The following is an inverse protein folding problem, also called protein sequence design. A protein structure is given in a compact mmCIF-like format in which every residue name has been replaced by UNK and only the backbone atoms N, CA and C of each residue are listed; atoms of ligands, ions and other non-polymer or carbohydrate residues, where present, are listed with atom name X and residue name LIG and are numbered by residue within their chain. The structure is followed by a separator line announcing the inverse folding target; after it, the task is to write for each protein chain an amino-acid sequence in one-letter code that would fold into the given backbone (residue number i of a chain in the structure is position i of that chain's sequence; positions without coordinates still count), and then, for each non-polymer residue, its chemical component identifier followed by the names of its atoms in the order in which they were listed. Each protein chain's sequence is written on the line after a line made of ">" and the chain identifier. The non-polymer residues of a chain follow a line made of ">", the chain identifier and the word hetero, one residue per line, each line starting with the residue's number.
data_IF_660236439725
#
_entry.id   IF_660236439725
#
_cell.length_a   1.000
_cell.length_b   1.000
_cell.length_c   1.000
_cell.angle_alpha   90.00
_cell.angle_beta   90.00
_cell.angle_gamma   90.00
#
_symmetry.space_group_name_H-M   'P 1'
#
loop_
_entity.id
_entity.type
_entity.pdbx_description
1 polymer ?
#
# COMPACT_ATOMS: atom_id res chain seq x y z
N UNK A 1 -7.47 -0.05 19.65
CA UNK A 1 -5.62 -0.38 19.36
C UNK A 1 -5.42 0.53 19.93
N UNK A 2 -4.34 0.65 21.20
CA UNK A 2 -3.01 1.51 21.48
C UNK A 2 -2.47 1.74 20.35
N UNK A 3 -2.21 2.82 20.60
CA UNK A 3 -1.38 3.54 19.16
C UNK A 3 0.48 3.16 19.69
N UNK A 4 1.28 3.04 18.70
CA UNK A 4 2.40 2.95 19.15
C UNK A 4 2.67 3.85 19.42
N UNK A 5 2.68 4.86 18.88
CA UNK A 5 2.99 6.30 19.59
C UNK A 5 2.36 6.67 20.82
N UNK A 6 3.38 7.28 21.55
CA UNK A 6 2.96 7.79 22.85
C UNK A 6 2.47 9.20 23.20
N UNK A 7 3.05 10.48 22.19
CA UNK A 7 2.05 11.40 21.94
C UNK A 7 2.02 11.70 20.98
N UNK A 8 0.88 12.38 20.03
CA UNK A 8 0.64 12.90 18.78
C UNK A 8 0.75 14.47 18.71
N UNK A 9 2.00 15.03 18.22
CA UNK A 9 1.64 16.47 18.61
C UNK A 9 1.81 17.37 17.00
N UNK A 10 0.98 18.56 16.79
CA UNK A 10 0.77 19.35 15.55
C UNK A 10 1.26 20.21 15.72
N UNK A 11 2.22 20.55 14.40
CA UNK A 11 2.71 21.97 14.81
C UNK A 11 2.47 22.59 13.15
N UNK A 12 1.49 23.39 13.67
CA UNK A 12 1.10 24.63 12.56
C UNK A 12 1.95 26.05 11.97
N UNK A 13 2.85 25.75 11.14
CA UNK A 13 2.56 26.82 10.72
C UNK A 13 2.11 27.49 9.63
N UNK A 14 1.11 26.63 8.63
CA UNK A 14 0.34 27.10 7.99
C UNK A 14 -0.58 28.25 7.96
N UNK A 15 -1.13 28.17 9.01
CA UNK A 15 -2.19 28.38 10.30
C UNK A 15 -3.64 29.11 9.25
N UNK A 16 -3.94 28.34 8.08
CA UNK A 16 -5.26 28.48 7.87
C UNK A 16 -6.13 29.00 8.32
N UNK A 17 -7.59 29.56 7.94
CA UNK A 17 -8.31 29.96 8.69
C UNK A 17 -9.36 28.87 9.54
N UNK A 18 -9.00 27.51 8.78
CA UNK A 18 -9.83 26.48 9.53
C UNK A 18 -9.32 25.90 10.72
N UNK A 19 -7.68 25.58 10.66
CA UNK A 19 -6.83 25.56 11.88
C UNK A 19 -6.83 26.78 12.40
N UNK A 20 -6.40 28.13 11.88
CA UNK A 20 -6.45 28.77 13.47
C UNK A 20 -7.57 28.93 14.30
N UNK A 21 -8.73 28.51 14.09
CA UNK A 21 -9.79 29.00 15.21
C UNK A 21 -10.19 27.69 15.86
N UNK A 22 -9.75 26.77 16.24
CA UNK A 22 -9.52 24.98 16.78
C UNK A 22 -8.70 25.18 17.87
N UNK A 23 -9.48 25.21 18.94
CA UNK A 23 -8.58 24.38 20.37
C UNK A 23 -8.06 23.07 20.73
N UNK A 24 -8.83 22.13 20.03
CA UNK A 24 -8.61 21.19 19.86
C UNK A 24 -8.70 19.95 18.52
N UNK A 25 -7.46 19.04 17.72
CA UNK A 25 -7.60 18.98 16.87
C UNK A 25 -7.26 17.12 16.70
N UNK A 26 -7.89 16.65 16.77
CA UNK A 26 -8.35 15.31 16.67
C UNK A 26 -7.63 14.19 15.32
N UNK A 27 -6.35 13.33 15.25
CA UNK A 27 -6.34 12.68 14.19
C UNK A 27 -6.28 11.51 14.45
N UNK A 28 -7.43 10.75 13.65
CA UNK A 28 -7.10 9.08 13.94
C UNK A 28 -7.60 8.55 15.24
N UNK A 29 -9.02 9.68 15.62
CA UNK A 29 -9.80 9.05 17.25
C UNK A 29 -8.50 9.95 18.04
N UNK A 30 -7.60 10.27 17.50
CA UNK A 30 -6.56 10.68 19.17
C UNK A 30 -6.53 11.86 18.92
N UNK A 31 -6.61 12.66 20.36
CA UNK A 31 -6.26 14.11 20.63
C UNK A 31 -5.05 14.12 20.25
N UNK A 32 -4.43 15.63 19.67
CA UNK A 32 -3.25 16.09 19.49
C UNK A 32 -2.99 17.31 20.28
N UNK A 33 -1.58 17.50 20.88
CA UNK A 33 -1.22 18.72 21.35
C UNK A 33 -0.47 19.99 20.38
N UNK A 34 -1.38 20.39 20.14
CA UNK A 34 -1.47 21.35 19.23
C UNK A 34 -0.86 22.82 19.14
N UNK A 35 0.63 23.12 18.69
CA UNK A 35 1.40 24.15 18.55
C UNK A 35 1.01 25.08 17.25
N UNK A 36 0.64 26.27 17.62
CA UNK A 36 0.09 27.22 16.48
C UNK A 36 1.19 28.07 16.92
N UNK A 37 2.11 28.35 15.75
CA UNK A 37 3.12 29.37 15.62
C UNK A 37 2.48 30.42 15.16
N UNK A 38 2.75 32.09 15.93
CA UNK A 38 1.62 32.84 15.70
C UNK A 38 2.73 33.16 14.30
N UNK A 39 1.79 33.99 12.93
CA UNK A 39 2.52 34.68 12.18
C UNK A 39 3.53 35.46 12.14
N UNK A 40 4.47 35.74 11.74
CA UNK A 40 5.64 36.34 11.62
C UNK A 40 6.69 36.34 12.66
N UNK A 41 6.59 35.33 13.55
CA UNK A 41 7.19 34.44 14.30
C UNK A 41 8.44 34.16 13.95
N UNK A 42 9.76 34.51 14.13
CA UNK A 42 10.78 33.90 13.59
C UNK A 42 11.13 32.63 14.72
N UNK A 43 11.37 31.92 14.06
CA UNK A 43 11.44 30.25 14.67
C UNK A 43 13.23 30.22 14.78
N UNK A 44 14.27 30.84 14.39
CA UNK A 44 15.17 30.76 14.67
C UNK A 44 15.59 31.63 16.36
N UNK A 45 14.49 32.48 16.40
CA UNK A 45 15.02 33.34 18.09
C UNK A 45 14.00 32.70 18.98
N UNK A 46 12.85 32.11 18.44
CA UNK A 46 11.67 31.66 19.31
C UNK A 46 12.61 30.63 20.36
N UNK A 47 11.65 31.09 21.98
CA UNK A 47 12.20 30.42 22.87
C UNK A 47 10.97 30.56 24.11
N UNK A 48 9.60 31.23 23.43
CA UNK A 48 8.41 31.34 24.47
C UNK A 48 8.48 29.75 24.67
N UNK A 49 8.39 28.57 26.32
CA UNK A 49 7.63 27.57 26.32
C UNK A 49 6.60 27.29 25.90
N UNK A 50 5.31 27.98 25.37
CA UNK A 50 4.31 27.89 24.98
C UNK A 50 4.37 27.04 23.37
N UNK A 51 5.01 27.18 22.57
CA UNK A 51 5.21 26.72 21.58
C UNK A 51 6.16 25.49 21.30
N UNK A 52 6.38 24.79 23.13
CA UNK A 52 7.21 23.66 22.96
C UNK A 52 6.21 22.62 23.77
N UNK A 53 5.92 21.55 23.53
CA UNK A 53 4.88 20.71 23.78
C UNK A 53 5.59 19.75 25.16
N UNK A 54 6.37 20.15 25.38
CA UNK A 54 7.30 19.56 26.69
C UNK A 54 8.34 18.79 26.28
N UNK A 55 8.24 17.59 26.91
CA UNK A 55 9.43 16.49 27.01
C UNK A 55 8.77 15.54 25.55
N UNK A 56 9.85 15.27 24.66
CA UNK A 56 9.64 14.78 23.67
C UNK A 56 10.80 13.54 23.60
N UNK A 57 9.48 11.82 23.37
CA UNK A 57 10.36 10.73 22.82
C UNK A 57 10.61 10.36 21.62
N UNK A 58 11.40 8.75 21.49
CA UNK A 58 11.72 8.67 20.15
C UNK A 58 10.17 7.95 19.70
N UNK A 59 8.95 7.70 20.46
CA UNK A 59 8.08 6.93 20.14
C UNK A 59 7.18 8.28 19.85
N UNK A 60 7.23 9.39 19.88
CA UNK A 60 6.45 10.89 19.94
C UNK A 60 6.39 10.74 17.66
N UNK A 61 5.28 11.11 17.72
CA UNK A 61 4.76 11.56 16.45
C UNK A 61 5.02 12.80 15.86
N UNK A 62 4.99 13.77 15.51
CA UNK A 62 4.79 15.23 15.24
C UNK A 62 4.44 15.56 13.71
N UNK A 63 3.62 16.08 13.58
CA UNK A 63 3.16 16.46 12.51
C UNK A 63 3.51 17.81 12.08
N UNK A 64 3.98 18.44 11.14
CA UNK A 64 4.81 19.87 10.51
C UNK A 64 4.06 20.19 9.52
N UNK A 65 2.68 21.25 9.68
CA UNK A 65 2.24 21.98 8.66
C UNK A 65 2.37 22.45 8.27
N UNK A 66 3.11 22.88 6.63
CA UNK A 66 3.20 23.89 6.11
C UNK A 66 3.10 23.97 4.91
N UNK A 67 2.70 25.34 3.85
CA UNK A 67 2.83 25.76 2.49
C UNK A 67 3.80 25.45 2.22
N UNK A 68 4.08 24.33 1.03
CA UNK A 68 5.18 24.06 0.25
C UNK A 68 4.95 24.98 -1.22
N UNK A 69 6.48 24.74 -1.86
CA UNK A 69 6.49 25.38 -3.45
C UNK A 69 7.09 24.30 -4.09
N UNK A 70 6.98 24.30 -5.04
CA UNK A 70 7.61 22.46 -5.37
C UNK A 70 9.21 23.16 -6.61
N UNK A 71 9.47 24.78 -6.79
CA UNK A 71 10.25 25.39 -6.89
C UNK A 71 11.39 25.50 -6.50
N UNK A 72 11.13 25.39 -4.43
CA UNK A 72 12.02 26.01 -3.60
C UNK A 72 12.09 24.86 -2.82
N UNK A 73 13.01 24.01 -2.69
CA UNK A 73 13.24 23.05 -1.77
C UNK A 73 13.76 23.73 -0.50
N UNK A 74 13.71 24.69 -0.16
CA UNK A 74 14.76 24.93 0.58
C UNK A 74 14.04 26.05 1.42
N UNK A 75 12.58 26.14 1.49
CA UNK A 75 11.45 27.14 2.51
C UNK A 75 10.64 26.33 2.46
N UNK A 76 9.50 26.96 3.15
CA UNK A 76 8.41 26.41 3.17
C UNK A 76 7.79 28.27 3.97
N UNK A 77 6.05 28.18 3.65
CA UNK A 77 5.55 29.17 3.31
C UNK A 77 4.16 29.09 4.46
N UNK A 78 4.28 30.18 4.97
CA UNK A 78 2.94 30.81 5.76
C UNK A 78 2.02 31.40 4.46
N UNK A 79 0.98 31.20 4.54
CA UNK A 79 -0.07 31.61 3.40
C UNK A 79 -1.17 31.84 3.69
N UNK A 80 -1.57 32.71 5.16
CA UNK A 80 -2.18 33.50 5.69
C UNK A 80 -3.26 35.04 5.48
N UNK A 81 -2.14 35.58 4.38
CA UNK A 81 -1.76 37.09 4.24
C UNK A 81 -1.26 36.74 2.35
N UNK A 82 -2.00 37.81 1.94
CA UNK A 82 -1.17 38.04 0.11
C UNK A 82 -0.08 38.53 -0.02
N UNK A 83 0.86 38.69 1.71
CA UNK A 83 2.37 38.47 1.36
C UNK A 83 2.23 37.48 2.24
N UNK A 84 2.87 36.27 1.80
CA UNK A 84 3.14 34.84 2.59
C UNK A 84 4.45 34.97 3.32
N UNK A 85 4.90 34.59 4.49
CA UNK A 85 6.10 34.53 5.27
C UNK A 85 6.34 33.22 4.85
N UNK A 86 7.77 33.93 4.41
CA UNK A 86 8.84 32.69 3.78
C UNK A 86 9.84 32.43 5.22
N UNK A 87 9.34 30.89 5.82
CA UNK A 87 10.90 30.30 6.50
C UNK A 87 11.59 29.23 5.78
N UNK A 88 12.85 30.15 5.98
CA UNK A 88 13.97 29.51 5.32
C UNK A 88 14.24 27.90 6.01
N UNK A 89 14.78 26.58 4.99
CA UNK A 89 15.57 25.63 5.85
C UNK A 89 16.26 25.98 7.38
N UNK A 90 16.73 26.66 7.56
CA UNK A 90 17.26 27.06 8.63
C UNK A 90 16.84 26.84 9.60
N UNK A 91 15.77 27.96 9.39
CA UNK A 91 14.77 28.60 10.87
C UNK A 91 14.28 27.14 10.79
N UNK A 92 13.69 26.72 9.99
CA UNK A 92 12.65 25.60 10.53
C UNK A 92 13.62 24.49 11.60
N UNK A 93 14.76 24.09 10.63
CA UNK A 93 16.10 22.98 11.59
C UNK A 93 16.52 23.53 12.60
N UNK A 94 16.72 25.51 13.26
CA UNK A 94 16.89 25.33 14.15
C UNK A 94 15.40 25.50 15.14
N UNK A 95 14.68 25.51 14.50
CA UNK A 95 13.46 25.41 15.53
C UNK A 95 13.24 23.83 15.91
N UNK A 96 13.51 23.21 15.26
CA UNK A 96 13.67 21.27 15.37
C UNK A 96 14.57 21.21 16.31
N UNK A 97 15.93 21.47 16.03
CA UNK A 97 17.01 21.79 16.75
C UNK A 97 16.63 21.80 18.47
N UNK A 98 16.48 23.36 18.36
CA UNK A 98 15.62 23.69 20.43
C UNK A 98 14.39 22.69 20.55
N UNK A 99 13.67 22.08 19.80
CA UNK A 99 12.47 21.16 20.35
C UNK A 99 13.01 19.67 20.58
N UNK A 100 14.26 19.20 19.84
CA UNK A 100 13.88 17.72 19.32
C UNK A 100 15.67 17.77 20.43
N UNK A 101 15.74 17.57 21.88
CA UNK A 101 16.85 17.75 22.97
C UNK A 101 17.38 16.88 23.45
N UNK A 102 16.73 15.22 23.30
CA UNK A 102 16.90 14.08 23.75
C UNK A 102 18.15 13.80 23.26
N UNK A 103 18.75 13.02 24.10
CA UNK A 103 19.90 12.11 23.70
C UNK A 103 19.86 11.08 22.76
N UNK A 104 18.80 10.56 23.30
CA UNK A 104 18.04 9.74 22.10
C UNK A 104 18.26 9.50 20.52
N UNK A 105 17.80 10.82 20.31
CA UNK A 105 17.46 11.48 18.84
C UNK A 105 19.17 11.06 17.93
N UNK A 106 20.27 10.86 18.98
CA UNK A 106 21.45 11.15 18.10
C UNK A 106 22.50 9.33 18.73
N UNK A 107 21.24 8.39 19.05
CA UNK A 107 22.13 7.16 19.02
C UNK A 107 21.27 6.49 17.74
N UNK A 108 21.89 5.81 17.06
CA UNK A 108 21.51 4.87 15.70
C UNK A 108 20.36 3.79 15.96
N UNK A 109 20.82 3.18 17.19
CA UNK A 109 20.45 2.20 18.06
C UNK A 109 19.13 2.00 18.47
N UNK A 110 18.78 3.32 19.08
CA UNK A 110 17.55 3.50 19.59
C UNK A 110 16.42 3.16 18.14
N UNK A 111 14.97 2.52 18.55
CA UNK A 111 14.07 1.83 17.93
C UNK A 111 13.06 1.70 18.66
N UNK A 112 11.70 2.52 17.92
CA UNK A 112 11.49 3.18 16.87
C UNK A 112 12.37 4.89 16.90
N UNK A 113 12.41 5.12 15.93
CA UNK A 113 13.03 6.49 15.55
C UNK A 113 11.64 7.47 15.91
N UNK A 114 12.21 8.42 16.20
CA UNK A 114 10.87 9.70 16.30
C UNK A 114 10.11 10.08 14.50
N UNK A 115 9.44 10.13 14.72
CA UNK A 115 8.40 10.25 13.11
C UNK A 115 8.17 11.29 13.16
N UNK A 116 8.48 12.18 12.28
CA UNK A 116 8.70 13.66 11.53
C UNK A 116 7.21 13.58 10.08
N UNK A 117 6.22 14.05 10.81
CA UNK A 117 5.58 13.77 9.16
C UNK A 117 5.20 15.17 8.71
N UNK A 118 5.73 15.16 7.19
CA UNK A 118 5.46 16.45 6.75
C UNK A 118 4.29 16.34 6.01
N UNK A 119 3.53 17.37 6.52
CA UNK A 119 2.08 18.01 5.62
C UNK A 119 2.93 19.58 4.92
N UNK A 120 3.66 19.10 3.96
CA UNK A 120 4.09 20.22 3.48
C UNK A 120 3.21 19.60 1.67
N UNK A 121 2.73 20.73 1.31
CA UNK A 121 1.96 20.62 -0.23
C UNK A 121 3.51 20.57 -0.93
N UNK A 122 3.80 19.34 -1.91
CA UNK A 122 5.21 19.48 -3.16
C UNK A 122 6.59 19.36 -1.97
N UNK A 123 6.50 18.71 -0.88
CA UNK A 123 7.70 19.22 0.41
C UNK A 123 8.58 17.77 0.44
N UNK A 124 8.39 17.27 -0.56
CA UNK A 124 9.56 16.28 -0.71
C UNK A 124 11.28 16.43 -0.52
N UNK A 125 11.72 17.56 -1.39
CA UNK A 125 12.92 18.00 -1.42
C UNK A 125 13.32 18.79 -0.25
N UNK A 126 12.08 19.65 0.19
CA UNK A 126 12.18 20.02 1.35
C UNK A 126 12.37 19.47 2.69
N UNK A 127 11.80 18.49 2.85
CA UNK A 127 11.88 16.98 3.78
C UNK A 127 13.46 16.25 3.62
N UNK A 128 13.57 16.14 2.14
CA UNK A 128 15.00 15.32 2.47
C UNK A 128 16.26 16.40 2.60
N UNK A 129 16.05 17.86 2.84
CA UNK A 129 16.65 18.92 2.86
C UNK A 129 17.09 19.10 4.56
N UNK A 130 15.80 19.15 5.00
CA UNK A 130 15.64 19.58 6.29
C UNK A 130 16.04 18.19 7.22
N UNK A 131 15.89 16.64 7.10
CA UNK A 131 16.48 15.52 7.72
C UNK A 131 18.04 15.57 7.47
N UNK A 132 18.64 15.78 6.16
CA UNK A 132 19.72 15.75 5.94
C UNK A 132 20.34 17.44 7.15
N UNK A 133 20.02 18.45 7.46
CA UNK A 133 20.27 19.59 7.97
C UNK A 133 20.04 19.86 9.27
N UNK A 134 18.92 18.58 9.70
CA UNK A 134 18.99 17.85 11.26
C UNK A 134 19.98 17.03 11.69
N UNK A 135 20.43 16.31 10.74
CA UNK A 135 21.63 15.38 11.16
C UNK A 135 22.99 16.08 10.94
N UNK A 136 23.45 16.90 10.15
CA UNK A 136 24.05 17.51 9.60
C UNK A 136 24.75 18.61 10.82
N UNK A 137 23.60 19.64 11.16
CA UNK A 137 23.96 20.47 12.17
C UNK A 137 23.97 20.23 13.25
N UNK A 138 23.05 19.37 13.99
CA UNK A 138 22.21 18.55 15.11
C UNK A 138 22.89 17.16 16.06
N UNK A 139 23.04 16.82 14.46
CA UNK A 139 23.23 15.19 15.07
C UNK A 139 21.98 14.07 15.14
N UNK A 140 21.51 14.60 14.49
CA UNK A 140 19.65 13.96 15.22
C UNK A 140 19.25 12.97 14.14
N UNK A 141 18.90 12.11 14.45
CA UNK A 141 18.76 10.89 13.78
C UNK A 141 17.36 10.64 13.63
N UNK A 142 16.73 11.49 12.78
CA UNK A 142 14.81 11.53 12.98
C UNK A 142 14.68 10.62 11.42
N UNK A 143 13.20 10.16 11.02
CA UNK A 143 12.62 9.18 10.50
C UNK A 143 11.61 10.17 9.67
N UNK A 144 11.63 10.35 8.67
CA UNK A 144 10.62 11.97 8.08
C UNK A 144 9.91 10.91 6.88
N UNK A 145 8.44 10.74 7.56
CA UNK A 145 7.22 11.04 6.32
C UNK A 145 7.07 12.30 5.84
N UNK A 146 7.05 12.03 4.12
CA UNK A 146 7.12 13.07 3.30
C UNK A 146 5.98 12.63 2.32
N UNK A 147 5.60 13.66 1.73
CA UNK A 147 4.87 13.85 0.45
C UNK A 147 5.47 14.14 -1.00
N UNK A 148 5.35 12.80 -2.26
CA UNK A 148 5.73 13.27 -3.19
C UNK A 148 4.79 14.61 -4.17
N UNK A 149 3.52 14.20 -3.71
CA UNK A 149 2.69 15.22 -4.14
C UNK A 149 2.14 15.75 -3.43
N UNK A 150 1.44 16.67 -4.05
CA UNK A 150 -0.02 17.69 -3.44
C UNK A 150 -0.59 17.00 -2.36
N UNK A 151 -0.90 17.60 -1.61
CA UNK A 151 -1.74 16.95 0.22
C UNK A 151 -2.60 18.27 -0.44
N UNK A 152 -4.55 17.39 0.13
CA UNK A 152 -5.01 18.06 0.71
C UNK A 152 -5.53 17.49 2.03
N UNK A 153 -5.60 18.12 2.72
CA UNK A 153 -6.33 17.81 4.61
C UNK A 153 -7.56 17.84 4.45
N UNK A 154 -8.50 17.24 4.68
CA UNK A 154 -9.79 17.71 4.83
C UNK A 154 -10.19 17.83 6.54
N UNK A 155 -10.59 18.91 6.41
CA UNK A 155 -11.51 18.91 8.07
C UNK A 155 -12.90 19.04 8.15
N UNK A 156 -13.71 18.15 9.29
CA UNK A 156 -14.51 18.45 9.70
C UNK A 156 -14.93 18.84 11.26
N UNK A 157 -15.39 20.12 11.15
CA UNK A 157 -15.96 20.95 12.27
C UNK A 157 -17.01 20.43 12.70
N UNK A 158 -17.66 19.88 13.89
CA UNK A 158 -18.89 19.86 13.98
C UNK A 158 -19.57 21.66 14.52
N UNK A 159 -20.96 22.05 14.23
CA UNK A 159 -21.13 23.21 14.60
C UNK A 159 -21.03 23.38 16.03
N UNK A 160 -20.89 24.60 16.40
CA UNK A 160 -20.87 24.88 17.74
C UNK A 160 -19.48 24.17 18.38
N UNK A 161 -18.85 23.60 17.87
CA UNK A 161 -17.43 22.78 18.64
C UNK A 161 -16.13 24.17 18.27
N UNK A 162 -15.05 23.81 18.79
CA UNK A 162 -13.87 24.28 18.67
C UNK A 162 -13.20 22.58 18.48
N UNK A 163 -13.63 21.78 18.30
CA UNK A 163 -12.76 20.83 17.81
C UNK A 163 -13.02 20.83 16.19
N UNK A 164 -11.63 20.09 15.60
CA UNK A 164 -12.03 19.98 14.31
C UNK A 164 -11.20 18.40 14.40
N UNK A 165 -11.99 17.80 13.24
CA UNK A 165 -11.36 16.17 12.99
C UNK A 165 -10.65 16.45 11.74
N UNK A 166 -9.56 15.43 11.18
CA UNK A 166 -8.78 15.48 10.15
C UNK A 166 -9.32 14.33 9.92
N UNK A 167 -10.25 13.81 8.86
CA UNK A 167 -10.92 12.73 8.35
C UNK A 167 -10.35 12.24 7.24
N UNK A 168 -9.76 13.05 6.10
CA UNK A 168 -9.49 12.69 4.93
C UNK A 168 -8.36 13.26 4.47
N UNK A 169 -7.09 12.79 4.13
CA UNK A 169 -6.17 13.15 3.20
C UNK A 169 -5.89 12.97 2.44
N UNK A 170 -6.06 13.54 0.67
CA UNK A 170 -5.60 13.14 -0.60
C UNK A 170 -4.49 13.76 -0.92
N UNK A 171 -4.17 13.18 -2.48
CA UNK A 171 -3.03 13.18 -2.94
C UNK A 171 -3.01 13.44 -4.58
N UNK A 172 -2.41 14.40 -5.09
CA UNK A 172 -3.02 14.77 -6.89
C UNK A 172 -1.53 15.31 -7.17
N UNK A 173 -1.62 15.01 -8.36
CA UNK A 173 -0.63 15.65 -9.57
C UNK A 173 -0.91 16.84 -9.62
N UNK A 174 0.10 18.23 -10.00
CA UNK A 174 -0.19 19.11 -10.53
C UNK A 174 -0.15 19.02 -11.78
N UNK A 175 -1.83 19.90 -12.29
CA UNK A 175 -2.38 19.96 -13.56
C UNK A 175 -3.46 20.72 -14.08
N UNK A 176 -3.81 21.12 -15.10
CA UNK A 176 -5.48 21.28 -15.48
C UNK A 176 -6.13 20.74 -15.14
N UNK A 177 -6.27 19.53 -14.64
CA UNK A 177 -7.08 18.79 -13.84
C UNK A 177 -6.13 18.54 -12.95
N UNK A 178 -7.23 18.25 -11.43
CA UNK A 178 -6.69 17.48 -10.34
C UNK A 178 -7.22 16.26 -10.34
N UNK A 179 -6.70 15.03 -11.32
CA UNK A 179 -6.33 13.88 -11.09
C UNK A 179 -5.74 13.37 -10.02
N UNK A 180 -6.99 12.82 -9.06
CA UNK A 180 -6.48 12.87 -7.61
C UNK A 180 -5.57 10.98 -7.93
N UNK A 181 -4.88 10.73 -7.61
CA UNK A 181 -3.83 9.51 -7.90
C UNK A 181 -3.64 9.29 -6.38
N UNK A 182 -3.94 7.67 -6.20
CA UNK A 182 -3.61 6.99 -5.11
C UNK A 182 -2.79 5.84 -5.78
N UNK A 183 -1.45 5.76 -5.22
CA UNK A 183 -0.83 4.96 -4.76
C UNK A 183 0.89 5.24 -4.43
N UNK A 184 1.24 6.82 -5.31
CA UNK A 184 2.56 6.66 -4.80
C UNK A 184 3.38 7.91 -4.08
N UNK A 185 2.32 8.15 -3.10
CA UNK A 185 2.15 9.61 -2.69
C UNK A 185 3.39 9.91 -1.61
N UNK A 186 3.63 9.01 -0.65
CA UNK A 186 4.23 9.26 0.77
C UNK A 186 5.45 8.16 0.37
N UNK A 187 6.69 9.11 0.64
CA UNK A 187 7.60 8.39 1.12
C UNK A 187 8.65 8.40 2.76
N UNK A 188 9.01 7.36 3.10
CA UNK A 188 9.48 7.52 4.44
C UNK A 188 11.26 7.66 4.12
N UNK A 189 12.06 8.81 4.55
CA UNK A 189 13.01 9.02 4.39
C UNK A 189 13.85 8.58 5.66
N UNK A 190 14.90 7.63 5.63
CA UNK A 190 15.64 7.35 6.63
C UNK A 190 17.45 7.95 6.45
N UNK A 191 17.70 8.14 7.61
CA UNK A 191 19.20 8.62 7.19
C UNK A 191 19.83 7.58 8.30
N UNK A 192 21.30 7.17 7.74
CA UNK A 192 21.87 6.32 8.44
C UNK A 192 23.12 7.08 9.57
N UNK A 193 23.97 6.38 9.87
CA UNK A 193 25.04 7.08 11.13
C UNK A 193 26.01 7.83 10.09
N UNK A 194 26.11 7.59 8.83
CA UNK A 194 27.03 8.19 8.33
C UNK A 194 26.38 9.14 7.61
N UNK A 195 25.52 9.45 7.86
CA UNK A 195 24.53 10.56 7.00
C UNK A 195 23.89 10.39 5.48
N UNK A 196 24.14 9.18 5.38
CA UNK A 196 23.58 8.67 3.77
C UNK A 196 21.72 8.76 4.11
N UNK A 197 21.14 9.30 3.57
CA UNK A 197 20.09 9.31 3.58
C UNK A 197 19.34 8.31 2.49
N UNK A 198 18.30 7.52 2.57
CA UNK A 198 17.56 6.31 2.07
C UNK A 198 16.11 6.98 1.76
N UNK A 199 15.37 7.12 0.17
CA UNK A 199 14.19 7.09 -0.17
C UNK A 199 13.12 5.78 0.15
N UNK A 200 11.68 5.47 1.40
CA UNK A 200 11.55 4.47 1.07
C UNK A 200 10.19 4.38 0.40
N UNK A 201 9.21 3.93 -0.10
CA UNK A 201 8.03 4.32 -0.51
C UNK A 201 7.28 3.20 0.71
N UNK A 202 6.25 4.27 1.32
CA UNK A 202 5.79 3.67 2.45
C UNK A 202 4.32 2.72 2.16
N UNK A 203 3.95 2.56 0.78
CA UNK A 203 3.27 1.67 0.37
C UNK A 203 3.62 0.56 0.53
N UNK A 204 5.03 0.30 -0.67
CA UNK A 204 5.66 -0.87 -0.97
C UNK A 204 5.87 -1.65 0.56
N UNK A 205 6.25 -1.39 2.05
CA UNK A 205 6.82 -1.49 3.04
C UNK A 205 5.21 -1.96 3.25
N UNK A 206 4.17 -1.14 3.73
CA UNK A 206 3.43 -2.20 4.02
C UNK A 206 2.22 -2.91 3.14
N UNK A 207 2.83 -3.08 2.16
CA UNK A 207 2.16 -4.16 1.17
C UNK A 207 3.39 -5.18 1.46
N UNK A 208 4.97 -5.36 1.45
CA UNK A 208 5.52 -6.47 2.27
C UNK A 208 5.15 -6.83 3.67
N UNK A 209 4.76 -5.70 4.25
CA UNK A 209 4.69 -6.47 6.07
C UNK A 209 3.04 -7.06 5.77
N UNK A 210 1.82 -6.35 4.62
CA UNK A 210 0.63 -7.67 4.39
C UNK A 210 0.95 -8.40 3.81
N UNK A 211 1.79 -8.78 2.88
CA UNK A 211 2.57 -10.08 2.30
C UNK A 211 2.92 -11.08 3.49
N UNK A 212 3.70 -10.74 4.16
CA UNK A 212 4.26 -11.48 5.15
C UNK A 212 3.46 -11.98 6.17
N UNK A 213 2.41 -10.81 6.90
CA UNK A 213 1.43 -11.70 7.65
C UNK A 213 0.36 -12.16 7.16
N UNK A 214 0.00 -11.86 6.12
CA UNK A 214 -1.20 -13.09 5.17
C UNK A 214 -0.81 -14.17 4.99
N UNK A 215 0.46 -14.40 4.41
CA UNK A 215 0.76 -15.63 3.83
C UNK A 215 1.07 -16.91 5.46
N UNK A 216 1.67 -15.95 6.30
CA UNK A 216 1.63 -16.55 7.76
C UNK A 216 0.06 -16.93 8.26
N UNK A 217 -0.54 -15.92 8.15
CA UNK A 217 -2.15 -16.25 9.09
C UNK A 217 -2.33 -17.59 7.68
N UNK A 218 -2.35 -17.37 6.60
CA UNK A 218 -3.03 -18.72 5.91
C UNK A 218 -2.43 -20.22 6.47
N UNK A 219 -0.83 -19.99 6.75
CA UNK A 219 -0.10 -21.27 6.91
C UNK A 219 -1.06 -22.00 8.14
N UNK A 220 -1.01 -20.63 9.16
CA UNK A 220 -1.41 -21.01 10.48
C UNK A 220 -2.88 -21.49 10.52
N UNK A 221 -3.98 -20.83 9.75
CA UNK A 221 -5.37 -20.70 9.88
C UNK A 221 -5.52 -22.25 8.92
N UNK A 222 -4.95 -22.77 8.07
CA UNK A 222 -5.18 -24.37 7.26
C UNK A 222 -4.64 -24.98 8.32
N UNK A 223 -3.33 -25.07 8.95
CA UNK A 223 -2.99 -25.78 9.60
C UNK A 223 -3.53 -26.27 11.25
N UNK A 224 -4.38 -25.01 11.36
CA UNK A 224 -5.64 -25.42 12.62
C UNK A 224 -6.95 -26.22 11.91
N UNK A 225 -6.91 -26.07 10.93
CA UNK A 225 -8.42 -26.63 10.36
C UNK A 225 -8.59 -27.67 9.31
N UNK A 226 -7.62 -28.08 9.36
CA UNK A 226 -7.05 -28.93 8.18
C UNK A 226 -7.20 -30.62 8.08
N UNK A 227 -8.14 -31.59 7.67
CA UNK A 227 -7.95 -32.59 8.48
C UNK A 227 -7.04 -33.33 7.33
N UNK A 228 -5.83 -33.88 8.83
CA UNK A 228 -5.03 -34.28 8.14
C UNK A 228 -5.10 -35.73 7.84
N UNK A 229 -6.29 -36.62 8.21
CA UNK A 229 -6.51 -37.53 7.71
C UNK A 229 -6.07 -37.71 5.87
N UNK A 230 -6.95 -36.65 5.56
CA UNK A 230 -6.60 -36.82 4.18
C UNK A 230 -5.19 -36.36 3.32
N UNK A 231 -4.47 -36.73 2.61
CA UNK A 231 -3.24 -37.22 1.86
C UNK A 231 -3.30 -35.99 1.32
N UNK A 232 -4.19 -35.11 0.55
CA UNK A 232 -4.18 -33.73 0.06
C UNK A 232 -3.90 -32.77 0.89
N UNK A 233 -4.13 -32.67 2.37
CA UNK A 233 -4.21 -31.62 3.16
C UNK A 233 -2.80 -31.73 3.89
N UNK A 234 -2.03 -33.10 3.48
CA UNK A 234 -0.52 -32.97 3.90
C UNK A 234 0.30 -32.08 2.57
N UNK A 235 -0.53 -32.55 1.88
CA UNK A 235 0.85 -31.88 0.57
C UNK A 235 0.27 -30.34 0.82
N UNK A 236 -0.46 -29.82 0.79
CA UNK A 236 -1.00 -28.48 0.51
C UNK A 236 -0.18 -27.89 2.06
N UNK A 237 -0.34 -28.38 3.01
CA UNK A 237 0.24 -27.83 4.23
C UNK A 237 2.23 -27.68 3.96
N UNK A 238 3.00 -28.69 2.97
CA UNK A 238 3.89 -28.65 2.47
C UNK A 238 4.04 -27.44 1.90
N UNK A 239 2.95 -27.62 0.66
CA UNK A 239 3.28 -26.42 -0.27
C UNK A 239 2.91 -24.93 0.45
N UNK A 240 2.20 -24.63 1.69
CA UNK A 240 2.30 -23.44 2.25
C UNK A 240 3.29 -23.05 2.92
N UNK A 241 3.63 -24.20 4.10
CA UNK A 241 4.93 -23.97 4.38
C UNK A 241 6.34 -23.48 3.32
N UNK A 242 6.71 -24.15 2.22
CA UNK A 242 7.31 -23.85 1.58
C UNK A 242 7.33 -22.59 0.57
N UNK A 243 6.38 -21.89 0.51
CA UNK A 243 5.49 -20.63 -0.24
C UNK A 243 6.10 -19.82 0.92
N UNK A 244 5.85 -19.97 2.16
CA UNK A 244 5.51 -19.14 3.61
C UNK A 244 7.41 -19.21 3.77
N UNK A 245 8.05 -19.90 3.97
CA UNK A 245 9.39 -20.21 3.97
C UNK A 245 10.18 -18.99 3.00
N UNK A 246 10.11 -19.26 1.24
CA UNK A 246 10.53 -18.36 0.32
C UNK A 246 10.21 -16.53 0.84
N UNK A 247 9.09 -16.68 0.82
CA UNK A 247 8.39 -15.07 1.44
C UNK A 247 9.44 -14.85 2.96
N UNK A 248 10.04 -15.29 3.76
CA UNK A 248 10.47 -14.91 4.65
C UNK A 248 12.24 -14.94 4.18
N UNK A 249 12.59 -15.44 3.47
CA UNK A 249 14.30 -15.63 2.85
C UNK A 249 14.34 -14.31 2.10
N UNK A 250 13.08 -14.50 0.70
CA UNK A 250 13.43 -13.04 -0.01
C UNK A 250 13.36 -11.32 1.11
N UNK A 251 12.15 -11.60 1.79
CA UNK A 251 12.26 -10.46 3.24
C UNK A 251 13.42 -10.03 3.63
N UNK A 252 13.72 -11.42 4.44
CA UNK A 252 15.29 -11.38 5.10
C UNK A 252 16.40 -10.61 4.41
N UNK A 253 16.65 -11.29 3.15
CA UNK A 253 17.77 -10.95 2.50
C UNK A 253 17.81 -9.83 1.82
N UNK A 254 16.76 -9.52 1.40
CA UNK A 254 16.60 -7.89 0.22
C UNK A 254 16.04 -6.96 0.95
N UNK A 255 14.72 -6.92 2.16
CA UNK A 255 14.51 -5.60 2.49
C UNK A 255 15.54 -4.44 3.26
N UNK A 256 16.60 -4.77 3.82
CA UNK A 256 17.89 -3.92 4.59
C UNK A 256 18.03 -3.44 3.18
N UNK A 257 18.36 -3.78 2.07
CA UNK A 257 19.22 -3.93 0.55
C UNK A 257 18.20 -2.53 0.04
N UNK A 258 17.25 -2.82 -0.31
CA UNK A 258 16.12 -2.21 -1.37
C UNK A 258 14.89 -2.75 -1.33
N UNK A 259 14.04 -1.64 -0.91
CA UNK A 259 12.78 -1.85 -0.63
C UNK A 259 12.14 -2.46 -1.68
N UNK A 260 12.05 -1.70 -2.47
CA UNK A 260 11.47 -1.36 -3.98
C UNK A 260 12.37 -2.99 -4.88
N UNK A 261 13.08 -3.61 -4.81
CA UNK A 261 13.44 -4.43 -5.00
C UNK A 261 12.96 -5.80 -4.28
N UNK A 262 12.75 -6.07 -3.00
CA UNK A 262 12.30 -6.98 -2.41
C UNK A 262 10.61 -6.89 -2.32
N UNK A 263 9.76 -5.61 -2.48
CA UNK A 263 8.91 -6.01 -2.97
C UNK A 263 8.55 -5.97 -4.81
N UNK A 264 9.71 -5.78 -5.63
CA UNK A 264 9.16 -6.20 -6.62
C UNK A 264 9.19 -8.38 -6.67
N UNK A 265 10.14 -8.63 -5.82
CA UNK A 265 10.78 -10.16 -6.29
C UNK A 265 9.82 -10.85 -5.22
N UNK A 266 8.90 -10.44 -4.31
CA UNK A 266 7.82 -10.56 -3.68
C UNK A 266 6.51 -10.71 -4.72
N UNK A 267 6.37 -9.55 -5.63
CA UNK A 267 5.54 -9.55 -6.35
C UNK A 267 5.71 -10.16 -7.81
N UNK A 268 6.86 -11.34 -7.89
CA UNK A 268 6.68 -12.05 -9.14
C UNK A 268 6.92 -13.01 -8.31
N UNK A 269 7.26 -13.63 -7.27
CA UNK A 269 6.80 -14.64 -5.96
C UNK A 269 5.48 -15.17 -6.41
N UNK A 270 4.52 -14.01 -6.36
CA UNK A 270 2.92 -14.54 -5.78
C UNK A 270 2.59 -14.48 -7.59
N UNK A 271 3.05 -14.11 -8.56
CA UNK A 271 2.76 -14.00 -9.59
C UNK A 271 3.12 -15.34 -10.18
N UNK A 272 4.28 -15.94 -9.51
CA UNK A 272 4.97 -17.28 -10.00
C UNK A 272 3.73 -18.26 -9.45
N UNK A 273 3.15 -18.58 -8.41
CA UNK A 273 2.05 -19.46 -8.11
C UNK A 273 0.56 -19.57 -9.43
N UNK A 274 0.64 -18.66 -9.79
CA UNK A 274 -0.78 -18.46 -10.76
C UNK A 274 -0.34 -19.18 -12.13
N UNK A 275 0.95 -19.68 -12.58
CA UNK A 275 1.26 -20.46 -13.53
C UNK A 275 1.47 -21.93 -14.07
N UNK A 276 1.01 -22.35 -14.77
CA UNK A 276 1.24 -23.97 -15.35
C UNK A 276 2.63 -24.86 -15.08
N UNK A 277 3.68 -23.51 -15.29
CA UNK A 277 5.04 -24.16 -14.72
C UNK A 277 5.69 -23.77 -13.72
N UNK A 278 4.47 -23.32 -12.81
CA UNK A 278 5.13 -22.80 -11.27
C UNK A 278 5.75 -24.49 -10.64
N UNK A 279 6.29 -24.20 -9.62
CA UNK A 279 7.22 -24.99 -8.11
C UNK A 279 5.98 -25.57 -7.76
N UNK A 280 6.12 -27.48 -8.06
CA UNK A 280 4.73 -28.35 -7.59
C UNK A 280 4.42 -28.17 -6.36
N UNK A 281 5.01 -27.47 -5.28
CA UNK A 281 4.51 -27.48 -3.98
C UNK A 281 3.93 -26.05 -4.01
N UNK A 282 4.13 -24.87 -4.73
CA UNK A 282 3.25 -23.88 -4.91
C UNK A 282 2.09 -24.18 -5.68
N UNK A 283 2.11 -25.22 -6.32
CA UNK A 283 0.91 -25.90 -6.95
C UNK A 283 0.05 -26.61 -5.96
N UNK A 284 0.78 -27.34 -5.35
CA UNK A 284 -0.17 -27.80 -3.91
C UNK A 284 -0.58 -26.78 -2.88
N UNK A 285 0.03 -26.04 -2.95
CA UNK A 285 -0.26 -24.37 -2.10
C UNK A 285 -1.85 -24.13 -2.46
N UNK A 286 -1.47 -24.16 -3.68
CA UNK A 286 -2.99 -23.24 -4.55
C UNK A 286 -3.98 -24.01 -4.98
N UNK A 287 -3.98 -25.74 -3.90
CA UNK A 287 -5.30 -26.47 -4.37
C UNK A 287 -6.15 -25.86 -3.05
N UNK A 288 -5.74 -24.74 -1.75
CA UNK A 288 -6.69 -24.67 -0.94
C UNK A 288 -6.99 -23.16 -1.66
N UNK A 289 -8.04 -23.02 -1.96
CA UNK A 289 -8.69 -22.07 -2.58
C UNK A 289 -8.73 -21.15 -1.78
N UNK A 290 -8.68 -20.20 -0.17
CA UNK A 290 -8.43 -19.15 0.42
C UNK A 290 -7.31 -18.76 -0.28
N UNK A 291 -6.27 -19.19 -0.01
CA UNK A 291 -4.81 -19.20 -0.25
C UNK A 291 -4.86 -18.88 -1.70
N UNK A 292 -5.86 -19.09 -2.53
CA UNK A 292 -5.65 -18.87 -4.15
C UNK A 292 -6.21 -17.29 -4.13
N UNK A 293 -7.50 -16.96 -3.43
CA UNK A 293 -8.04 -15.90 -3.02
C UNK A 293 -7.27 -14.42 -2.68
N UNK A 294 -6.11 -15.25 -1.37
CA UNK A 294 -5.87 -13.95 -1.21
C UNK A 294 -4.38 -13.84 -1.98
N UNK A 295 -3.58 -14.98 -2.92
CA UNK A 295 -2.29 -14.48 -3.40
C UNK A 295 -3.13 -13.13 -4.56
N UNK A 296 -3.72 -14.19 -4.92
CA UNK A 296 -4.77 -12.64 -5.90
C UNK A 296 -5.15 -11.32 -5.80
N UNK A 297 -5.93 -10.85 -4.31
CA UNK A 297 -5.68 -10.29 -3.95
C UNK A 297 -4.23 -9.35 -3.62
N UNK A 298 -3.30 -9.74 -3.45
CA UNK A 298 -2.20 -9.50 -2.91
C UNK A 298 -1.48 -9.19 -4.00
N UNK A 299 -1.47 -9.51 -5.35
CA UNK A 299 -0.94 -9.40 -6.48
C UNK A 299 -1.99 -8.14 -7.29
N UNK A 300 -3.52 -8.31 -7.14
CA UNK A 300 -3.89 -6.87 -7.29
C UNK A 300 -3.64 -5.36 -6.82
N UNK A 301 -3.15 -5.77 -5.59
CA UNK A 301 -2.58 -5.05 -4.34
C UNK A 301 -1.28 -4.23 -4.89
N UNK A 302 -0.44 -4.75 -4.98
CA UNK A 302 0.96 -5.06 -5.16
C UNK A 302 1.11 -4.71 -6.81
N UNK A 303 0.00 -4.96 -7.69
CA UNK A 303 0.05 -3.65 -9.17
C UNK A 303 -0.44 -2.69 -9.03
N UNK A 304 -0.89 -2.08 -8.10
CA UNK A 304 -1.55 -0.73 -7.64
C UNK A 304 -0.26 -0.10 -6.46
N UNK A 305 0.60 -0.53 -6.05
CA UNK A 305 1.49 0.05 -5.27
C UNK A 305 3.07 -0.09 -5.12
N UNK A 306 3.27 -1.07 -6.36
CA UNK A 306 4.37 -1.20 -6.48
C UNK A 306 4.74 -0.65 -7.70
N UNK A 307 6.05 0.48 -7.79
CA UNK A 307 6.53 0.39 -9.66
C UNK A 307 7.50 -0.43 -9.71
N UNK A 308 6.08 -1.41 -10.55
CA UNK A 308 7.16 -2.61 -11.10
C UNK A 308 8.23 -1.86 -12.14
N UNK A 309 9.47 -3.00 -11.93
CA UNK A 309 10.84 -2.73 -13.07
C UNK A 309 9.94 -3.45 -14.53
N UNK A 310 10.90 -2.30 -15.71
CA UNK A 310 10.27 -2.76 -17.29
C UNK A 310 10.25 -4.24 -17.17
N UNK A 311 11.07 -5.07 -16.71
CA UNK A 311 10.67 -6.69 -17.10
C UNK A 311 9.64 -7.17 -16.07
N UNK A 312 9.34 -6.75 -15.26
CA UNK A 312 7.76 -7.12 -14.63
C UNK A 312 6.93 -6.83 -15.32
N UNK A 313 6.70 -5.84 -16.31
CA UNK A 313 5.43 -5.34 -16.71
C UNK A 313 5.39 -5.63 -17.91
N UNK A 314 6.37 -6.35 -18.91
CA UNK A 314 6.75 -7.08 -20.08
C UNK A 314 5.95 -8.43 -19.38
N UNK A 315 6.64 -8.93 -18.49
CA UNK A 315 6.13 -10.09 -17.98
C UNK A 315 4.48 -10.04 -17.39
N UNK A 316 4.04 -9.34 -16.86
CA UNK A 316 2.66 -9.19 -16.65
C UNK A 316 1.55 -8.93 -17.50
N UNK A 317 2.08 -8.15 -18.57
CA UNK A 317 1.77 -8.42 -20.38
C UNK A 317 1.71 -9.53 -20.96
N UNK A 318 3.06 -10.50 -20.82
CA UNK A 318 3.08 -11.92 -21.44
C UNK A 318 1.77 -12.88 -20.54
N UNK A 319 1.40 -12.66 -19.45
CA UNK A 319 0.79 -13.19 -18.87
C UNK A 319 -0.57 -12.98 -19.10
N UNK A 320 -1.22 -11.60 -19.44
CA UNK A 320 -2.13 -11.12 -19.34
C UNK A 320 -2.57 -11.96 -20.96
N UNK A 321 -1.23 -11.78 -21.96
CA UNK A 321 -1.78 -12.68 -23.68
C UNK A 321 -1.95 -13.71 -23.52
N UNK A 322 -1.27 -14.76 -22.47
CA UNK A 322 -0.87 -16.34 -22.55
C UNK A 322 -2.71 -16.90 -21.98
N UNK A 323 -2.98 -15.49 -21.02
CA UNK A 323 -4.42 -15.73 -20.69
C UNK A 323 -5.35 -15.43 -21.59
N UNK A 324 -5.65 -14.52 -22.56
CA UNK A 324 -6.45 -14.55 -23.39
C UNK A 324 -6.34 -15.38 -24.42
N UNK A 325 -5.38 -15.79 -24.61
CA UNK A 325 -4.86 -17.01 -25.48
C UNK A 325 -5.13 -18.38 -25.26
N UNK A 326 -5.20 -18.49 -24.10
CA UNK A 326 -6.09 -19.59 -23.53
C UNK A 326 -7.19 -19.73 -23.67
N UNK A 327 -8.02 -18.46 -22.67
CA UNK A 327 -9.45 -18.30 -23.02
C UNK A 327 -9.65 -18.37 -24.19
N UNK A 328 -9.11 -17.62 -25.34
CA UNK A 328 -9.59 -18.05 -27.11
C UNK A 328 -9.59 -19.32 -27.52
N UNK A 329 -8.52 -20.51 -26.65
CA UNK A 329 -8.19 -21.60 -27.24
C UNK A 329 -9.32 -22.54 -26.53
N UNK A 330 -10.05 -22.19 -25.37
CA UNK A 330 -11.22 -23.10 -24.75
C UNK A 330 -12.22 -22.69 -25.39
N UNK A 331 -12.25 -21.62 -25.97
CA UNK A 331 -13.60 -21.06 -26.87
C UNK A 331 -13.64 -21.67 -28.20
N UNK A 332 -12.70 -21.60 -28.46
CA UNK A 332 -12.17 -22.35 -30.27
C UNK A 332 -12.51 -23.59 -29.90
N UNK A 333 -11.52 -24.43 -29.26
CA UNK A 333 -11.06 -25.63 -29.47
C UNK A 333 -11.96 -26.25 -28.62
N UNK A 334 -12.18 -25.98 -27.53
CA UNK A 334 -12.98 -27.32 -26.23
C UNK A 334 -14.38 -26.89 -26.68
N UNK A 335 -15.08 -25.82 -26.63
CA UNK A 335 -16.82 -25.94 -27.05
C UNK A 335 -17.48 -26.00 -28.29
N UNK A 336 -16.44 -26.33 -29.33
CA UNK A 336 -17.17 -26.96 -30.49
C UNK A 336 -16.53 -28.32 -30.53
N UNK A 337 -16.01 -29.21 -29.87
CA UNK A 337 -15.79 -30.24 -30.05
C UNK A 337 -16.66 -31.23 -28.66
N UNK A 338 -16.92 -30.47 -27.59
CA UNK A 338 -17.90 -30.40 -26.41
C UNK A 338 -19.42 -30.62 -27.63
N UNK A 339 -19.83 -29.62 -28.21
CA UNK A 339 -21.03 -29.43 -29.38
C UNK A 339 -20.97 -30.55 -30.67
N UNK A 340 -20.11 -30.77 -30.96
CA UNK A 340 -19.93 -31.80 -31.67
C UNK A 340 -19.96 -33.83 -31.05
N UNK A 341 -19.62 -33.69 -30.19
CA UNK A 341 -20.19 -34.80 -29.31
C UNK A 341 -21.19 -34.75 -28.88
N UNK A 342 -22.03 -33.86 -28.13
CA UNK A 342 -23.23 -33.54 -27.55
C UNK A 342 -24.02 -34.15 -29.14
N UNK A 343 -24.03 -33.81 -30.57
CA UNK A 343 -24.43 -33.72 -31.48
C UNK A 343 -24.88 -34.56 -32.12
N UNK A 344 -22.78 -35.88 -31.84
CA UNK A 344 -22.98 -37.03 -32.02
C UNK A 344 -23.95 -38.27 -31.03
N UNK A 345 -23.78 -37.90 -29.99
CA UNK A 345 -24.82 -38.37 -28.56
C UNK A 345 -26.10 -38.53 -29.00
N UNK A 346 -26.65 -37.38 -29.69
CA UNK A 346 -28.34 -36.85 -30.35
C UNK A 346 -28.51 -37.60 -31.60
N UNK A 347 -27.81 -37.61 -32.46
CA UNK A 347 -27.64 -38.69 -33.68
C UNK A 347 -27.62 -39.88 -33.44
N UNK A 348 -27.08 -40.58 -32.44
CA UNK A 348 -26.33 -42.16 -32.10
C UNK A 348 -28.31 -42.32 -31.55
N UNK A 349 -28.75 -41.31 -30.55
CA UNK A 349 -30.39 -41.76 -30.03
C UNK A 349 -31.49 -41.72 -31.11
N UNK A 350 -31.24 -40.47 -32.11
CA UNK A 350 -31.82 -41.06 -33.16
C UNK A 350 -32.08 -41.76 -34.24
N UNK A 351 -30.86 -42.29 -34.10
CA UNK A 351 -30.74 -43.87 -34.84
C UNK A 351 -31.35 -45.12 -33.76
N UNK A 352 -31.24 -44.85 -32.83
CA UNK A 352 -31.64 -45.94 -32.02
C UNK A 352 -33.41 -46.04 -32.07
N UNK A 353 -33.88 -44.75 -31.20
CA UNK A 353 -35.24 -44.49 -31.90
C UNK A 353 -35.64 -45.00 -33.33
N UNK A 354 -35.10 -44.73 -33.82
CA UNK A 354 -35.45 -45.36 -35.54
C UNK A 354 -35.36 -46.82 -35.95
N UNK A 355 -34.81 -47.56 -34.25
CA UNK A 355 -34.76 -49.21 -34.37
C UNK A 355 -35.37 -49.83 -33.77
N UNK A 356 -35.85 -49.36 -32.73
CA UNK A 356 -36.56 -49.76 -31.15
C UNK A 356 -37.82 -49.12 -30.73
N UNK A 357 -37.98 -47.95 -31.55
CA UNK A 357 -38.91 -46.67 -31.51
C UNK A 357 -38.89 -45.82 -30.30
N UNK A 358 -39.21 -44.35 -30.97
CA UNK A 358 -38.86 -43.17 -30.03
C UNK A 358 -38.87 -43.37 -28.66
N UNK A 359 -40.08 -43.98 -27.95
CA UNK A 359 -40.57 -44.11 -26.42
C UNK A 359 -39.58 -44.65 -25.56
N UNK A 360 -38.62 -45.62 -26.48
CA UNK A 360 -37.39 -46.37 -25.96
C UNK A 360 -36.11 -45.55 -25.21
N UNK A 361 -36.55 -43.84 -26.35
CA UNK A 361 -35.11 -43.10 -25.66
C UNK A 361 -35.78 -41.42 -25.77
N UNK A 362 -36.43 -41.64 -25.49
CA UNK A 362 -37.58 -40.36 -25.55
C UNK A 362 -37.15 -39.44 -24.60
N UNK A 363 -37.17 -39.39 -23.50
CA UNK A 363 -36.75 -38.59 -22.25
C UNK A 363 -35.05 -38.18 -22.37
N UNK A 364 -34.21 -39.07 -23.08
CA UNK A 364 -32.52 -38.74 -23.47
C UNK A 364 -32.32 -38.01 -24.77
N UNK A 365 -33.02 -37.95 -25.71
CA UNK A 365 -33.61 -37.47 -26.98
C UNK A 365 -33.77 -35.94 -27.04
N UNK A 366 -34.63 -35.54 -25.54
CA UNK A 366 -35.10 -34.11 -25.48
C UNK A 366 -34.44 -33.57 -24.48
N UNK A 367 -33.64 -34.37 -23.39
CA UNK A 367 -32.48 -33.86 -22.98
C UNK A 367 -31.38 -33.58 -24.01
N UNK A 368 -30.41 -34.07 -24.55
CA UNK A 368 -29.64 -33.96 -25.59
C UNK A 368 -30.09 -32.64 -26.84
N UNK A 369 -31.17 -32.54 -26.63
CA UNK A 369 -31.62 -31.52 -27.50
C UNK A 369 -31.82 -30.20 -27.18
N UNK A 370 -32.61 -30.24 -25.54
CA UNK A 370 -31.97 -29.17 -24.99
C UNK A 370 -30.70 -28.63 -24.52
N UNK A 371 -29.89 -29.72 -24.13
CA UNK A 371 -28.18 -29.00 -24.28
C UNK A 371 -27.42 -28.60 -25.82
N UNK A 372 -27.87 -29.45 -26.82
CA UNK A 372 -27.72 -28.86 -28.08
C UNK A 372 -28.36 -27.26 -28.28
N UNK A 373 -29.50 -26.71 -28.08
CA UNK A 373 -30.21 -25.85 -27.85
C UNK A 373 -29.46 -24.26 -27.63
N UNK A 374 -29.03 -24.80 -25.97
CA UNK A 374 -28.20 -23.68 -25.36
C UNK A 374 -26.83 -23.39 -25.96
N UNK A 375 -25.68 -24.34 -26.54
CA UNK A 375 -24.80 -24.09 -27.25
C UNK A 375 -25.02 -23.15 -28.22
N UNK A 376 -26.17 -22.91 -28.77
CA UNK A 376 -26.42 -21.76 -30.05
C UNK A 376 -26.31 -20.23 -29.49
N UNK A 377 -26.62 -20.11 -28.28
CA UNK A 377 -26.98 -19.26 -27.57
C UNK A 377 -25.30 -18.10 -27.29
N UNK A 378 -24.41 -18.43 -28.33
CA UNK A 378 -23.55 -17.37 -28.48
C UNK A 378 -22.49 -16.89 -29.50
N UNK A 379 -23.33 -16.19 -30.23
CA UNK A 379 -22.56 -14.64 -31.42
C UNK A 379 -21.77 -14.36 -30.74
N UNK A 380 -20.78 -14.34 -30.39
CA UNK A 380 -20.01 -13.18 -30.17
C UNK A 380 -18.96 -12.98 -31.24
#
# INVERSE_FOLDING_TARGET
>A
MLSKYDKLIYINLAQDQVTANIDTLIIHESPTILVKIPDGSDLKTLVDPDFFPGPITNRTKIYFSAHGHEELDDMVLDRQKENPKIYKLDDVAAYFGKLLTNPDFKNPDIKPRLTLVMSVCEGLGFAKNLQKKLFDDYGLLVDVIANKNVIHEQFVKPHHETTAYLTHRETSIKGVGREHKRPHSKVLLTIDKEGTQQEIDAYELKWIEKVLNTIHQQVATFGKWADFEKPENIKIQEGLNAFCHDVDALISLFINQDINLTANNLLALLLSCQKTTADPLYKQAMNYEMFQIMTKNLINEGLRYINPKIEMQEYSHALEELQSQKDKMIRDEVAPNIFRAKKAIFSALLAEASEYGIDSVLEQLEKAKQELSQGKMNPS
#
